data_IF_739726220098
#
_entry.id   IF_739726220098
#
_cell.length_a   1.000
_cell.length_b   1.000
_cell.length_c   1.000
_cell.angle_alpha   90.00
_cell.angle_beta   90.00
_cell.angle_gamma   90.00
#
_symmetry.space_group_name_H-M   'P 1'
#
loop_
_entity.id
_entity.type
_entity.pdbx_description
1 polymer ?
#
# COMPACT_ATOMS: atom_id res chain seq x y z
N UNK A 1 -3.07 21.54 -44.73
CA UNK A 1 -2.41 20.76 -44.55
C UNK A 1 -2.02 20.00 -43.82
N UNK A 2 -2.32 19.04 -43.27
CA UNK A 2 -2.44 18.33 -41.84
C UNK A 2 -2.19 16.87 -41.68
N UNK A 3 -1.33 16.93 -41.89
CA UNK A 3 -0.54 14.90 -41.18
C UNK A 3 -1.21 14.28 -40.25
N UNK A 4 -1.57 12.99 -40.61
CA UNK A 4 -2.44 11.65 -40.09
C UNK A 4 -1.45 11.36 -39.42
N UNK A 5 -2.38 10.73 -38.14
CA UNK A 5 -1.01 9.65 -37.47
C UNK A 5 -1.06 9.63 -35.89
N UNK A 6 -1.44 8.70 -35.14
CA UNK A 6 -1.31 8.34 -33.89
C UNK A 6 -2.03 8.87 -32.43
N UNK A 7 -2.70 8.12 -31.60
CA UNK A 7 -2.74 6.77 -31.36
C UNK A 7 -4.20 6.78 -30.59
N UNK A 8 -4.80 5.69 -30.61
CA UNK A 8 -5.80 5.18 -30.22
C UNK A 8 -6.53 5.63 -29.16
N UNK A 9 -7.53 6.62 -29.08
CA UNK A 9 -7.99 6.40 -27.29
C UNK A 9 -8.19 5.28 -26.70
N UNK A 10 -7.46 4.70 -25.63
CA UNK A 10 -7.76 4.03 -24.20
C UNK A 10 -9.28 3.58 -24.78
N UNK A 11 -9.41 2.40 -24.65
CA UNK A 11 -10.83 1.59 -24.88
C UNK A 11 -11.72 2.02 -23.47
N UNK A 12 -12.52 3.09 -23.52
CA UNK A 12 -13.73 2.98 -22.97
C UNK A 12 -13.55 1.40 -23.07
N UNK A 13 -13.89 0.81 -21.28
CA UNK A 13 -14.64 -0.20 -21.30
C UNK A 13 -15.97 -0.67 -22.10
N UNK A 14 -16.06 -1.59 -22.44
CA UNK A 14 -16.80 -2.04 -23.64
C UNK A 14 -17.45 -2.50 -22.88
N UNK A 15 -19.29 -2.01 -22.50
CA UNK A 15 -20.09 -2.74 -21.49
C UNK A 15 -20.34 -4.64 -21.92
N UNK A 16 -19.88 -5.12 -21.99
CA UNK A 16 -20.86 -6.29 -21.96
C UNK A 16 -21.82 -6.84 -20.80
N UNK A 17 -23.22 -6.41 -21.49
CA UNK A 17 -24.07 -6.85 -20.97
C UNK A 17 -24.54 -7.81 -20.96
N UNK A 18 -24.16 -9.05 -20.41
CA UNK A 18 -24.35 -10.52 -20.26
C UNK A 18 -25.38 -10.14 -18.64
N UNK A 19 -26.67 -10.18 -19.21
CA UNK A 19 -27.39 -9.56 -17.94
C UNK A 19 -27.41 -10.67 -16.47
N UNK A 20 -26.51 -11.27 -16.10
CA UNK A 20 -26.15 -11.70 -14.83
C UNK A 20 -26.58 -11.01 -13.70
N UNK A 21 -26.96 -10.83 -12.49
CA UNK A 21 -26.86 -9.65 -11.48
C UNK A 21 -25.36 -9.71 -11.09
N UNK A 22 -24.23 -9.26 -11.39
CA UNK A 22 -22.57 -9.61 -10.77
C UNK A 22 -23.36 -8.73 -8.93
N UNK A 23 -23.70 -10.14 -8.39
CA UNK A 23 -23.51 -9.95 -6.59
C UNK A 23 -22.23 -9.81 -6.60
N UNK A 24 -21.64 -8.77 -6.15
CA UNK A 24 -20.35 -8.89 -5.50
C UNK A 24 -19.84 -7.38 -5.15
N UNK A 25 -20.73 -6.87 -4.97
CA UNK A 25 -20.40 -5.60 -4.24
C UNK A 25 -19.58 -5.37 -3.02
N UNK A 26 -18.19 -5.31 -3.19
CA UNK A 26 -17.20 -5.30 -2.00
C UNK A 26 -17.69 -3.74 -1.05
N UNK A 27 -18.77 -3.72 -0.42
CA UNK A 27 -19.18 -2.65 0.05
C UNK A 27 -18.80 -2.21 1.61
N UNK A 28 -18.02 -2.94 1.63
CA UNK A 28 -16.85 -3.20 3.33
C UNK A 28 -15.79 -2.29 3.29
N UNK A 29 -14.98 -1.72 4.19
CA UNK A 29 -14.07 -2.06 4.57
C UNK A 29 -13.63 -2.49 5.35
N UNK A 30 -11.81 -3.57 4.97
CA UNK A 30 -11.76 -4.57 5.79
C UNK A 30 -11.37 -4.10 7.09
N UNK A 31 -11.88 -4.93 8.24
CA UNK A 31 -11.63 -4.43 9.66
C UNK A 31 -10.92 -5.40 10.67
N UNK A 32 -10.34 -4.98 11.64
CA UNK A 32 -10.22 -6.41 12.54
C UNK A 32 -10.61 -5.78 13.94
N UNK A 33 -10.73 -7.11 14.73
CA UNK A 33 -10.98 -6.48 15.74
C UNK A 33 -10.19 -6.10 16.67
N UNK A 34 -9.66 -4.97 17.61
CA UNK A 34 -8.58 -4.29 18.67
C UNK A 34 -7.35 -4.31 17.95
N UNK A 35 -7.49 -3.56 16.71
CA UNK A 35 -6.15 -3.34 16.33
C UNK A 35 -6.69 -1.88 16.47
N UNK A 36 -4.75 -1.30 16.88
CA UNK A 36 -3.98 -0.04 17.25
C UNK A 36 -4.28 0.63 16.41
N UNK A 37 -4.26 2.09 16.36
CA UNK A 37 -3.74 2.81 15.55
C UNK A 37 -2.46 2.93 14.43
N UNK A 38 -2.23 3.56 13.40
CA UNK A 38 -1.03 3.71 13.23
C UNK A 38 -0.16 4.16 13.80
N UNK A 39 1.39 4.18 14.34
CA UNK A 39 1.93 4.85 15.17
C UNK A 39 2.30 6.28 15.09
N UNK A 40 2.29 6.80 13.64
CA UNK A 40 2.79 8.04 12.72
C UNK A 40 1.95 8.33 11.93
N UNK A 41 1.25 9.92 11.76
CA UNK A 41 0.13 10.51 11.14
C UNK A 41 1.02 10.38 9.65
N UNK A 42 2.46 10.43 9.42
CA UNK A 42 2.87 10.39 7.97
C UNK A 42 3.63 9.43 7.74
N UNK A 43 3.35 7.95 7.12
CA UNK A 43 4.02 7.18 6.40
C UNK A 43 5.44 7.46 6.13
N UNK A 44 6.18 6.59 5.61
CA UNK A 44 7.62 6.48 4.54
C UNK A 44 8.64 7.63 5.58
N UNK A 45 8.76 7.30 7.07
CA UNK A 45 9.76 7.88 7.85
C UNK A 45 11.01 6.49 7.54
N UNK A 46 12.33 7.87 7.56
CA UNK A 46 13.57 6.93 7.45
C UNK A 46 13.46 5.79 8.50
N UNK A 47 13.85 4.40 8.20
CA UNK A 47 14.07 3.38 9.38
C UNK A 47 16.05 3.70 9.32
N UNK A 48 15.75 3.15 10.62
CA UNK A 48 17.30 2.88 11.52
C UNK A 48 18.38 1.61 11.10
N UNK A 49 19.32 1.53 10.45
CA UNK A 49 19.81 0.25 10.54
C UNK A 49 21.38 0.06 11.17
N UNK A 50 21.59 -1.06 11.34
CA UNK A 50 22.81 -1.20 11.73
C UNK A 50 23.84 -1.99 10.49
N UNK A 51 25.31 -1.65 10.40
CA UNK A 51 26.28 -1.85 9.45
C UNK A 51 26.64 -3.10 10.14
N UNK A 52 26.10 -4.23 9.31
CA UNK A 52 27.10 -5.30 9.43
C UNK A 52 27.91 -6.35 8.43
N UNK A 53 28.73 -6.48 8.38
CA UNK A 53 29.63 -7.10 7.12
C UNK A 53 29.88 -6.18 5.55
N UNK A 54 29.74 -4.98 6.01
CA UNK A 54 29.24 -4.04 5.35
C UNK A 54 28.32 -3.95 4.43
N UNK A 55 26.85 -4.55 4.89
CA UNK A 55 25.49 -4.49 4.88
C UNK A 55 24.78 -3.88 5.75
N UNK A 56 23.30 -3.18 5.36
CA UNK A 56 22.57 -2.13 6.20
C UNK A 56 21.70 -3.66 6.46
N UNK A 57 21.44 -3.66 7.67
CA UNK A 57 20.72 -4.27 8.11
C UNK A 57 19.80 -3.89 8.75
N UNK A 58 18.21 -3.78 8.74
CA UNK A 58 17.31 -3.49 8.92
C UNK A 58 16.26 -4.24 9.91
N UNK A 59 15.20 -4.24 10.58
CA UNK A 59 14.59 -5.30 11.53
C UNK A 59 13.41 -4.22 11.29
N UNK A 60 12.29 -5.03 10.86
CA UNK A 60 10.88 -4.94 10.55
C UNK A 60 9.79 -5.68 11.44
N UNK A 61 9.27 -5.19 12.11
CA UNK A 61 8.14 -6.09 12.71
C UNK A 61 6.74 -5.95 11.86
N UNK A 62 5.90 -6.69 11.46
CA UNK A 62 4.62 -7.04 11.01
C UNK A 62 3.27 -6.54 11.70
N UNK A 63 2.59 -5.81 11.44
CA UNK A 63 1.56 -4.94 12.15
C UNK A 63 0.65 -4.92 11.32
N UNK A 64 -0.64 -5.07 11.93
CA UNK A 64 -2.40 -4.75 11.61
C UNK A 64 -2.29 -3.38 12.46
N UNK A 65 -2.79 -2.38 11.99
CA UNK A 65 -3.02 -0.71 12.14
C UNK A 65 -4.39 -0.44 11.70
N UNK A 66 -4.98 0.48 12.29
CA UNK A 66 -6.15 1.27 11.66
C UNK A 66 -5.49 2.31 10.99
N UNK A 67 -6.12 2.55 9.56
CA UNK A 67 -5.26 3.76 8.64
C UNK A 67 -6.73 4.31 7.83
N UNK A 68 -6.58 5.51 8.10
CA UNK A 68 -7.93 6.38 7.54
C UNK A 68 -7.22 6.94 6.34
N UNK A 69 -8.02 6.35 4.85
CA UNK A 69 -8.08 6.40 3.59
C UNK A 69 -8.44 7.60 2.76
N UNK A 70 -9.44 8.00 3.63
CA UNK A 70 -10.31 9.05 3.04
C UNK A 70 -10.89 9.61 4.35
N UNK A 71 -11.66 10.76 4.67
CA UNK A 71 -12.32 11.20 5.46
C UNK A 71 -13.61 10.51 5.93
N UNK A 72 -13.54 10.64 7.22
CA UNK A 72 -14.34 8.69 7.74
C UNK A 72 -13.94 7.71 7.33
N UNK A 73 -13.25 7.45 6.82
CA UNK A 73 -12.99 5.56 6.11
C UNK A 73 -12.05 4.96 6.55
N UNK A 74 -11.79 4.32 7.72
CA UNK A 74 -10.64 3.76 8.18
C UNK A 74 -11.16 2.10 7.96
N UNK A 75 -9.85 1.88 7.46
CA UNK A 75 -8.85 0.40 7.34
C UNK A 75 -8.16 -0.34 8.01
N UNK A 76 -8.44 -1.77 8.40
CA UNK A 76 -7.05 -2.73 8.88
C UNK A 76 -6.07 -2.35 7.80
N UNK A 77 -4.94 -1.81 8.01
CA UNK A 77 -3.67 -2.09 7.42
C UNK A 77 -2.53 -2.79 8.02
N UNK A 78 -2.25 -3.74 6.66
CA UNK A 78 -0.65 -4.70 7.44
C UNK A 78 0.56 -4.22 7.21
N UNK A 79 0.96 -3.57 7.91
CA UNK A 79 2.05 -2.68 7.58
C UNK A 79 3.67 -3.52 8.08
N UNK A 80 4.20 -2.55 7.37
CA UNK A 80 5.70 -2.85 8.42
C UNK A 80 6.52 -1.34 9.53
N UNK A 81 6.03 -1.92 10.77
CA UNK A 81 6.41 -1.03 11.83
C UNK A 81 5.58 0.45 12.09
N UNK A 82 4.21 -0.30 11.62
CA UNK A 82 2.82 0.31 12.08
C UNK A 82 2.41 1.40 11.09
N UNK A 83 3.04 2.01 10.50
CA UNK A 83 2.77 2.90 9.35
C UNK A 83 2.31 2.74 8.14
N UNK A 84 1.88 3.98 7.61
CA UNK A 84 1.30 3.61 6.25
C UNK A 84 1.77 5.29 5.33
N UNK A 85 2.49 5.25 4.07
CA UNK A 85 2.87 3.77 3.63
C UNK A 85 4.25 3.63 4.71
N UNK A 86 4.89 2.62 4.41
CA UNK A 86 5.99 1.99 5.46
C UNK A 86 6.98 2.35 5.30
N UNK A 87 7.92 2.59 6.36
CA UNK A 87 9.40 3.09 6.79
C UNK A 87 10.25 2.89 4.95
N UNK A 88 10.83 3.82 5.03
CA UNK A 88 11.55 3.88 3.92
C UNK A 88 13.54 3.44 4.25
N UNK A 89 13.69 2.84 3.10
CA UNK A 89 15.01 1.34 3.78
C UNK A 89 15.57 1.69 2.29
N UNK A 90 16.52 2.66 2.21
CA UNK A 90 17.03 3.45 0.91
C UNK A 90 18.45 2.61 1.26
N UNK A 91 19.16 1.79 0.54
CA UNK A 91 20.47 1.48 0.51
C UNK A 91 20.39 0.74 -0.88
N UNK A 92 22.22 0.89 -1.37
CA UNK A 92 22.64 0.00 -2.47
C UNK A 92 22.69 -1.93 -2.15
N UNK A 93 23.22 -2.08 -0.33
CA UNK A 93 23.11 -3.33 -0.42
C UNK A 93 22.35 -3.54 1.07
N UNK A 94 21.48 -4.12 0.92
CA UNK A 94 20.44 -4.84 2.49
C UNK A 94 20.39 -5.56 2.63
N UNK A 95 20.19 -6.05 4.14
CA UNK A 95 19.68 -7.12 4.64
C UNK A 95 18.19 -6.75 4.93
N UNK A 96 17.02 -7.56 5.06
CA UNK A 96 15.90 -7.08 6.15
C UNK A 96 15.60 -8.32 6.76
N UNK A 97 15.32 -8.14 7.91
CA UNK A 97 15.26 -8.92 9.05
C UNK A 97 13.80 -8.94 9.81
N UNK A 98 12.63 -10.26 9.55
CA UNK A 98 11.63 -10.27 10.27
C UNK A 98 11.65 -10.26 11.52
N UNK A 99 11.20 -9.55 12.73
CA UNK A 99 10.84 -9.80 14.02
C UNK A 99 9.76 -10.69 14.56
#
# INVERSE_FOLDING_TARGET
>A
MTIPGMADGTPTPRQHDDGKPRSGSYDGAVTAPNVQPATEADGGQPLEYRTEDGVKVFELTTKAVQWEILDGVTVTAFTYNGTVPGPDVSALRKVIRFG
#
